data_IF_942184423692
#
_entry.id   IF_942184423692
#
_cell.length_a   1.000
_cell.length_b   1.000
_cell.length_c   1.000
_cell.angle_alpha   90.00
_cell.angle_beta   90.00
_cell.angle_gamma   90.00
#
_symmetry.space_group_name_H-M   'P 1'
#
loop_
_entity.id
_entity.type
_entity.pdbx_description
1 polymer ?
#
# COMPACT_ATOMS: atom_id res chain seq x y z
N UNK A 1 23.91 6.30 -9.44
CA UNK A 1 23.21 6.84 -8.45
C UNK A 1 23.35 6.68 -7.04
N UNK A 2 23.52 7.67 -5.96
CA UNK A 2 23.94 7.27 -4.67
C UNK A 2 22.72 6.33 -4.30
N UNK A 3 23.16 5.84 -2.98
CA UNK A 3 22.14 4.54 -2.24
C UNK A 3 20.72 5.61 -1.51
N UNK A 4 19.84 5.01 -2.10
CA UNK A 4 18.46 6.26 -1.53
C UNK A 4 18.11 5.57 -0.06
N UNK A 5 17.81 6.85 0.46
CA UNK A 5 17.55 6.52 2.18
C UNK A 5 16.40 6.73 2.47
N UNK A 6 15.85 5.80 2.73
CA UNK A 6 14.41 5.36 3.00
C UNK A 6 13.94 5.78 4.26
N UNK A 7 12.81 6.32 4.55
CA UNK A 7 12.32 6.18 5.78
C UNK A 7 10.95 5.48 5.77
N UNK A 8 10.48 4.32 7.20
CA UNK A 8 8.79 4.00 7.00
C UNK A 8 8.37 4.86 8.09
N UNK A 9 7.40 4.82 7.56
CA UNK A 9 6.06 5.28 8.93
C UNK A 9 4.80 4.48 9.02
N UNK A 10 4.68 4.10 10.17
CA UNK A 10 3.71 3.24 10.95
C UNK A 10 4.77 1.49 10.65
N UNK A 11 5.41 1.35 12.11
CA UNK A 11 6.01 0.21 11.94
C UNK A 11 5.55 -1.00 12.68
N UNK A 12 4.12 -1.36 12.15
CA UNK A 12 3.41 -2.44 12.45
C UNK A 12 3.91 -3.90 11.36
N UNK A 13 2.55 -4.58 11.50
CA UNK A 13 3.30 -5.71 10.19
C UNK A 13 3.25 -5.29 8.69
N UNK A 14 3.06 -4.54 7.66
CA UNK A 14 3.14 -3.72 6.86
C UNK A 14 4.62 -2.89 6.84
N UNK A 15 5.19 -2.27 8.01
CA UNK A 15 6.10 -1.60 8.21
C UNK A 15 7.71 -2.51 8.27
N UNK A 16 6.94 -3.56 9.39
CA UNK A 16 7.90 -4.84 9.66
C UNK A 16 8.77 -5.42 8.32
N UNK A 17 7.27 -5.75 7.58
CA UNK A 17 7.37 -6.67 6.42
C UNK A 17 8.09 -5.80 5.28
N UNK A 18 8.29 -4.38 5.18
CA UNK A 18 9.16 -3.20 4.27
C UNK A 18 9.98 -2.65 4.87
N UNK A 19 10.62 -3.16 6.25
CA UNK A 19 12.08 -3.35 6.52
C UNK A 19 12.96 -4.44 5.68
N UNK A 20 11.74 -6.11 6.39
CA UNK A 20 12.90 -7.01 5.70
C UNK A 20 12.84 -7.11 4.52
N UNK A 21 11.53 -6.47 3.54
CA UNK A 21 12.05 -6.81 2.03
C UNK A 21 12.83 -5.31 1.81
N UNK A 22 13.55 -4.52 2.27
CA UNK A 22 14.08 -3.55 2.20
C UNK A 22 15.91 -3.99 2.47
N UNK A 23 15.80 -4.58 3.35
CA UNK A 23 17.52 -5.14 4.25
C UNK A 23 18.21 -5.98 2.99
N UNK A 24 17.88 -6.81 1.71
CA UNK A 24 18.63 -7.29 1.10
C UNK A 24 19.14 -6.34 -0.22
N UNK A 25 18.29 -5.26 -0.24
CA UNK A 25 18.46 -4.41 -1.40
C UNK A 25 19.06 -3.69 -1.20
N UNK A 26 20.45 -3.30 -2.53
CA UNK A 26 21.90 -2.37 -2.62
C UNK A 26 21.70 -0.98 -2.86
N UNK A 27 20.20 -0.52 -3.49
CA UNK A 27 20.70 0.62 -3.64
C UNK A 27 19.73 0.91 -2.90
N UNK A 28 19.10 1.12 -1.98
CA UNK A 28 18.64 1.76 -0.43
C UNK A 28 18.71 1.10 0.49
N UNK A 29 18.20 1.99 1.49
CA UNK A 29 18.83 1.93 3.02
C UNK A 29 17.90 2.66 3.68
N UNK A 30 17.23 1.49 4.79
CA UNK A 30 16.45 1.83 5.67
C UNK A 30 17.31 2.64 6.80
N UNK A 31 17.16 4.02 6.93
CA UNK A 31 17.48 4.91 7.82
C UNK A 31 16.81 5.64 8.98
N UNK A 32 15.30 5.48 9.15
CA UNK A 32 14.82 6.33 9.27
C UNK A 32 13.04 5.12 9.88
N UNK A 33 12.97 5.50 10.80
CA UNK A 33 11.32 4.84 11.35
C UNK A 33 10.43 5.24 12.32
N UNK A 34 9.18 5.44 12.01
CA UNK A 34 8.09 5.90 12.99
C UNK A 34 6.86 5.18 13.24
N UNK A 35 6.68 5.16 14.19
CA UNK A 35 5.42 4.90 15.22
C UNK A 35 4.96 5.79 16.43
N UNK A 36 3.71 5.12 16.76
CA UNK A 36 3.12 5.76 17.73
C UNK A 36 4.11 6.22 19.40
N UNK A 37 4.84 5.02 19.48
CA UNK A 37 5.68 5.43 20.66
C UNK A 37 6.70 6.46 20.48
N UNK A 38 6.93 7.00 18.98
CA UNK A 38 7.98 7.66 18.65
C UNK A 38 9.10 7.20 17.34
N UNK A 39 9.96 7.05 17.49
CA UNK A 39 10.63 7.08 16.32
C UNK A 39 12.45 6.71 16.74
N UNK A 40 13.01 5.92 15.23
CA UNK A 40 14.77 6.20 15.63
C UNK A 40 15.52 6.24 13.74
N UNK A 41 16.48 6.91 13.88
CA UNK A 41 17.01 7.15 13.16
C UNK A 41 18.76 6.90 13.15
N UNK A 42 19.11 6.32 11.80
CA UNK A 42 20.61 5.97 11.57
C UNK A 42 20.94 6.21 10.34
N UNK A 43 21.81 7.37 10.39
CA UNK A 43 22.39 7.79 8.91
C UNK A 43 22.76 6.28 7.75
N UNK A 44 23.54 5.96 8.66
CA UNK A 44 24.57 4.35 8.20
C UNK A 44 23.42 3.44 8.51
N UNK A 45 21.98 3.68 8.21
CA UNK A 45 21.02 2.47 8.16
C UNK A 45 20.95 1.42 9.54
N UNK A 46 19.77 1.37 9.76
CA UNK A 46 18.98 1.15 11.09
C UNK A 46 19.36 -0.92 10.89
N UNK A 47 19.44 -1.02 12.14
CA UNK A 47 20.12 -2.83 12.49
C UNK A 47 18.77 -3.23 12.35
N UNK A 48 18.10 -4.04 11.20
CA UNK A 48 16.83 -4.88 11.30
C UNK A 48 16.76 -5.43 12.13
N UNK A 49 17.87 -6.46 12.72
CA UNK A 49 17.49 -7.58 14.08
C UNK A 49 17.26 -6.95 15.35
N UNK A 50 18.19 -5.52 15.55
CA UNK A 50 17.92 -5.08 16.66
C UNK A 50 16.41 -4.52 16.69
N UNK A 51 15.82 -3.66 15.54
CA UNK A 51 14.55 -2.92 15.72
C UNK A 51 13.88 -3.89 15.77
N UNK A 52 13.65 -5.05 14.77
CA UNK A 52 12.80 -6.09 15.11
C UNK A 52 12.40 -6.69 16.35
N UNK A 53 13.56 -6.93 17.10
CA UNK A 53 13.59 -7.35 18.26
C UNK A 53 13.26 -6.26 19.16
N UNK A 54 13.29 -5.32 19.00
CA UNK A 54 12.96 -4.25 19.88
C UNK A 54 11.41 -3.58 20.07
N UNK A 55 11.29 -3.68 18.76
CA UNK A 55 9.36 -4.03 18.71
C UNK A 55 8.75 -5.30 19.17
N UNK A 56 9.16 -5.96 18.99
CA UNK A 56 8.68 -7.30 19.44
C UNK A 56 8.59 -7.58 20.62
N UNK A 57 9.67 -6.79 21.80
CA UNK A 57 9.92 -6.94 23.14
C UNK A 57 9.00 -5.69 24.48
N UNK A 58 8.96 -4.47 23.17
CA UNK A 58 8.58 -3.20 24.09
C UNK A 58 7.52 -2.41 22.98
N UNK A 59 6.95 -2.98 21.87
CA UNK A 59 6.21 -2.49 21.10
C UNK A 59 6.32 -1.12 20.35
N UNK A 60 7.58 -0.92 20.39
CA UNK A 60 7.72 0.13 19.92
C UNK A 60 9.42 0.44 19.02
N UNK A 61 9.32 1.25 17.95
CA UNK A 61 10.93 1.56 17.72
C UNK A 61 11.63 2.57 18.73
N UNK A 62 10.96 3.05 19.04
CA UNK A 62 11.27 4.31 20.18
C UNK A 62 12.61 3.31 20.83
N UNK A 63 12.26 2.55 21.47
CA UNK A 63 12.90 1.10 22.37
C UNK A 63 14.14 0.67 21.63
N UNK A 64 14.75 1.00 20.63
CA UNK A 64 16.01 0.47 19.81
C UNK A 64 17.04 1.30 20.55
N UNK A 65 17.83 0.54 20.80
CA UNK A 65 19.25 1.43 21.30
C UNK A 65 19.96 2.11 21.39
N UNK A 66 20.23 3.17 21.38
CA UNK A 66 21.47 4.05 20.88
C UNK A 66 20.07 5.15 19.93
N UNK A 67 19.47 4.77 19.19
CA UNK A 67 19.04 5.68 17.89
C UNK A 67 17.73 5.50 18.12
N UNK A 68 16.93 4.92 19.02
CA UNK A 68 15.08 5.15 19.36
C UNK A 68 14.87 6.20 20.27
N UNK A 69 13.75 7.31 19.71
CA UNK A 69 13.53 8.15 20.69
C UNK A 69 12.17 8.13 21.00
N UNK A 70 11.99 8.27 22.52
CA UNK A 70 10.48 8.49 22.60
C UNK A 70 9.62 10.17 22.37
N UNK A 71 8.73 10.46 21.42
CA UNK A 71 8.30 11.38 20.73
C UNK A 71 7.01 11.29 20.78
N UNK A 72 5.87 11.62 20.73
CA UNK A 72 4.50 11.95 20.93
C UNK A 72 4.39 12.26 19.18
N UNK A 73 5.14 13.12 18.42
CA UNK A 73 5.12 13.12 17.03
C UNK A 73 6.26 12.98 16.25
N UNK A 74 6.82 11.23 16.45
CA UNK A 74 7.87 10.91 15.86
C UNK A 74 7.67 10.88 14.35
N UNK A 75 6.82 11.25 13.92
CA UNK A 75 6.74 11.85 11.78
C UNK A 75 7.39 12.73 12.09
N UNK A 76 7.02 14.27 12.74
CA UNK A 76 7.59 15.34 12.68
C UNK A 76 9.11 14.92 12.89
N UNK A 77 9.44 14.16 13.84
CA UNK A 77 10.85 13.92 14.39
C UNK A 77 11.75 13.77 12.91
N UNK A 78 11.28 12.29 11.93
CA UNK A 78 12.17 12.01 11.30
C UNK A 78 12.11 13.13 9.62
N UNK A 79 11.30 13.51 9.72
CA UNK A 79 10.89 14.38 8.51
C UNK A 79 12.28 15.36 8.73
N UNK A 80 13.02 15.93 9.84
CA UNK A 80 13.89 16.50 10.03
C UNK A 80 16.05 15.90 9.62
N UNK A 81 15.61 14.51 9.54
CA UNK A 81 16.68 13.66 9.51
C UNK A 81 16.93 13.32 7.74
N UNK A 82 17.87 13.11 7.13
CA UNK A 82 18.43 12.93 5.96
C UNK A 82 17.71 11.74 5.23
N UNK A 83 16.28 12.01 4.88
CA UNK A 83 15.79 10.98 4.22
C UNK A 83 15.62 11.42 2.71
N UNK A 84 15.67 10.43 1.62
CA UNK A 84 15.45 10.96 0.43
C UNK A 84 13.51 10.42 0.09
N UNK A 85 13.22 9.95 1.08
CA UNK A 85 12.14 8.86 0.49
C UNK A 85 11.08 8.17 2.03
N UNK A 86 10.04 8.61 2.06
CA UNK A 86 9.49 7.64 3.22
C UNK A 86 7.85 6.56 2.33
N UNK A 87 8.45 5.30 2.81
CA UNK A 87 6.86 4.42 2.30
C UNK A 87 6.48 4.44 3.79
N UNK A 88 5.10 4.93 3.59
CA UNK A 88 3.65 5.13 4.51
C UNK A 88 3.01 3.85 4.58
N UNK A 89 3.61 3.40 5.45
CA UNK A 89 2.78 1.92 6.12
C UNK A 89 1.97 2.17 7.11
N UNK A 90 1.00 3.02 7.07
CA UNK A 90 0.15 3.76 7.71
C UNK A 90 -1.65 3.46 7.53
N UNK A 91 -2.43 3.40 8.58
CA UNK A 91 -3.46 3.07 8.39
C UNK A 91 -4.55 3.56 7.64
N UNK A 92 -5.21 2.80 6.71
CA UNK A 92 -5.96 3.27 5.35
C UNK A 92 -7.46 4.28 6.18
N UNK A 93 -7.31 4.04 7.35
CA UNK A 93 -8.99 4.46 8.09
C UNK A 93 -8.53 5.14 9.56
N UNK A 94 -8.82 6.56 9.20
CA UNK A 94 -10.31 7.15 8.07
C UNK A 94 -9.50 7.89 7.46
N UNK A 95 -10.80 7.63 6.41
CA UNK A 95 -10.12 8.32 4.70
C UNK A 95 -8.82 9.48 4.82
N UNK A 96 -9.33 10.50 5.57
CA UNK A 96 -8.69 11.54 5.78
C UNK A 96 -6.76 11.18 6.10
N UNK A 97 -6.76 10.26 7.07
CA UNK A 97 -6.03 10.20 7.81
C UNK A 97 -4.86 9.82 6.92
N UNK A 98 -4.30 9.56 5.48
CA UNK A 98 -2.93 9.77 4.95
C UNK A 98 -3.16 11.17 4.28
N UNK A 99 -4.27 11.68 4.28
CA UNK A 99 -4.53 13.09 3.57
C UNK A 99 -3.79 13.88 4.53
N UNK A 100 -4.19 14.14 6.07
CA UNK A 100 -3.34 14.85 7.01
C UNK A 100 -2.35 14.56 7.58
N UNK A 101 -1.71 13.29 6.64
CA UNK A 101 -0.01 12.93 7.00
C UNK A 101 0.73 13.85 5.73
N UNK A 102 0.03 13.76 4.73
CA UNK A 102 0.71 14.31 3.72
C UNK A 102 1.33 15.89 4.41
N UNK A 103 -0.74 16.00 4.49
CA UNK A 103 -0.64 18.15 4.89
C UNK A 103 0.67 18.60 6.37
N UNK A 104 0.66 17.66 6.85
CA UNK A 104 1.75 17.86 7.98
C UNK A 104 3.44 17.83 6.98
N UNK A 105 3.69 17.02 6.30
CA UNK A 105 4.68 17.24 5.31
C UNK A 105 4.88 18.54 4.21
N UNK A 106 4.05 18.93 4.06
CA UNK A 106 3.20 20.28 3.32
C UNK A 106 3.40 21.65 4.22
N UNK A 107 3.23 21.23 5.29
CA UNK A 107 2.99 22.37 6.50
C UNK A 107 4.51 22.62 6.91
N UNK A 108 5.49 21.44 6.78
CA UNK A 108 6.94 21.76 7.73
C UNK A 108 7.89 21.80 6.08
N UNK A 109 7.26 22.21 4.76
CA UNK A 109 7.90 22.45 3.94
C UNK A 109 9.05 21.04 3.51
N UNK A 110 8.86 19.86 3.91
CA UNK A 110 10.17 18.92 3.22
C UNK A 110 9.55 18.79 1.82
N UNK A 111 10.93 18.55 1.33
CA UNK A 111 11.03 17.56 0.19
C UNK A 111 11.54 16.48 0.05
N UNK A 112 11.03 15.70 -0.90
CA UNK A 112 11.62 14.31 -1.35
C UNK A 112 10.31 13.42 -2.11
N UNK A 113 10.49 12.30 -1.48
CA UNK A 113 9.17 11.24 -1.85
C UNK A 113 8.46 10.79 -1.01
N UNK A 114 7.02 10.43 -1.24
CA UNK A 114 6.28 9.63 -0.45
C UNK A 114 5.63 8.95 -1.50
N UNK A 115 5.11 7.69 -0.72
CA UNK A 115 5.07 6.23 -1.19
C UNK A 115 3.80 6.23 -0.37
N UNK A 116 2.78 5.29 -0.89
CA UNK A 116 1.83 4.66 0.12
C UNK A 116 1.09 3.43 -0.92
N UNK A 117 0.84 2.82 -0.02
CA UNK A 117 -0.22 1.09 -0.81
C UNK A 117 -1.55 1.25 -0.51
N UNK A 118 -1.97 2.64 -0.24
CA UNK A 118 -3.43 2.64 0.07
C UNK A 118 -4.83 2.02 -1.28
N UNK A 119 -5.39 1.22 -0.74
CA UNK A 119 -6.58 0.78 -1.34
C UNK A 119 -7.38 1.30 -1.18
N UNK A 120 -8.02 2.17 -0.80
CA UNK A 120 -9.63 2.83 -0.62
C UNK A 120 -9.59 4.13 -1.80
N UNK A 121 -10.59 3.45 -2.36
CA UNK A 121 -11.20 5.12 -3.31
C UNK A 121 -11.16 6.00 -2.55
N UNK A 122 -12.09 6.36 -1.15
CA UNK A 122 -12.65 7.13 -1.14
C UNK A 122 -11.14 8.11 -0.51
N UNK A 123 -10.09 7.24 0.25
CA UNK A 123 -9.01 8.41 0.80
C UNK A 123 -7.93 8.93 -0.48
N UNK A 124 -7.62 7.77 -1.42
CA UNK A 124 -7.14 8.52 -3.02
C UNK A 124 -7.83 9.93 -3.06
N UNK A 125 -9.03 9.54 -3.14
CA UNK A 125 -9.52 11.39 -3.98
C UNK A 125 -9.30 12.33 -2.95
N UNK A 126 -9.19 12.03 -1.90
CA UNK A 126 -8.88 12.78 -0.35
C UNK A 126 -7.30 13.55 -0.76
N UNK A 127 -6.32 12.52 -0.88
CA UNK A 127 -5.02 12.70 -1.46
C UNK A 127 -4.91 13.49 -2.97
N UNK A 128 -6.01 13.41 -3.74
CA UNK A 128 -5.37 14.08 -4.92
C UNK A 128 -5.63 15.69 -5.06
N UNK A 129 -6.69 16.12 -4.04
CA UNK A 129 -6.58 17.56 -3.89
C UNK A 129 -6.05 18.24 -3.16
N UNK A 130 -4.67 17.12 -2.71
CA UNK A 130 -3.78 17.68 -2.44
C UNK A 130 -2.47 18.34 -3.54
N UNK A 131 -2.62 17.93 -4.79
CA UNK A 131 -1.72 17.77 -5.81
C UNK A 131 -1.34 19.06 -6.09
N UNK A 132 -2.06 20.18 -5.75
CA UNK A 132 -1.06 21.76 -6.03
C UNK A 132 -0.33 22.19 -4.83
N UNK A 133 -1.04 21.70 -3.84
CA UNK A 133 0.32 21.86 -2.46
C UNK A 133 1.43 21.32 -2.32
N UNK A 134 1.42 19.95 -2.91
CA UNK A 134 2.00 19.05 -3.04
C UNK A 134 3.25 19.40 -3.93
N UNK A 135 3.47 20.32 -5.14
CA UNK A 135 3.58 20.46 -6.39
C UNK A 135 4.15 21.70 -5.68
N UNK A 136 3.53 22.74 -5.21
CA UNK A 136 4.72 23.78 -4.79
C UNK A 136 5.27 23.80 -3.28
N UNK A 137 5.24 22.88 -2.77
CA UNK A 137 6.33 22.37 -1.61
C UNK A 137 7.26 22.05 -2.18
N UNK A 138 7.59 20.93 -3.48
CA UNK A 138 8.10 20.07 -4.24
C UNK A 138 8.18 19.16 -3.39
N UNK A 139 7.31 18.66 -3.25
CA UNK A 139 6.58 16.76 -2.73
C UNK A 139 6.60 16.08 -4.01
N UNK A 140 7.18 15.01 -4.70
CA UNK A 140 6.74 14.08 -4.94
C UNK A 140 6.32 12.75 -4.17
N UNK A 141 4.98 13.00 -4.67
CA UNK A 141 4.33 11.84 -3.91
C UNK A 141 3.34 10.68 -4.85
N UNK A 142 3.79 9.48 -4.60
CA UNK A 142 2.93 8.22 -4.92
C UNK A 142 2.12 7.29 -4.43
N UNK A 143 0.68 7.58 -4.82
CA UNK A 143 -0.24 6.47 -4.01
C UNK A 143 -0.53 5.51 -4.69
N UNK A 144 -1.39 4.53 -3.66
CA UNK A 144 -1.81 3.54 -4.83
C UNK A 144 -0.29 2.45 -5.22
N UNK A 145 0.79 2.55 -4.42
CA UNK A 145 1.60 1.83 -5.03
C UNK A 145 1.91 0.58 -4.75
N UNK A 146 0.76 -0.32 -3.73
CA UNK A 146 0.95 -1.91 -3.40
C UNK A 146 1.64 -2.94 -4.61
N UNK A 147 0.31 -3.89 -4.32
CA UNK A 147 0.27 -5.17 -5.03
C UNK A 147 -1.57 -4.80 -5.90
N UNK A 148 -2.47 -4.48 -5.27
CA UNK A 148 -3.77 -3.69 -6.09
C UNK A 148 -3.88 -2.76 -4.76
N UNK A 149 -4.47 -1.38 -5.31
CA UNK A 149 -3.25 -0.84 -6.70
C UNK A 149 -1.74 -0.87 -6.32
N UNK A 150 -1.34 -1.01 -7.40
CA UNK A 150 0.45 -0.77 -7.89
C UNK A 150 0.45 -2.06 -8.73
N UNK A 151 0.83 -3.14 -8.26
CA UNK A 151 1.62 -4.13 -9.57
C UNK A 151 0.44 -4.51 -10.33
N UNK A 152 -0.84 -4.94 -10.04
CA UNK A 152 -1.91 -5.16 -11.04
C UNK A 152 -2.28 -4.22 -11.77
N UNK A 153 -2.43 -2.71 -10.70
CA UNK A 153 -2.79 -1.66 -11.78
C UNK A 153 -1.40 -1.68 -13.24
N UNK A 154 -0.69 -1.83 -12.66
CA UNK A 154 0.41 -1.52 -13.77
C UNK A 154 0.20 -1.88 -14.80
N UNK A 155 0.25 -3.60 -14.96
CA UNK A 155 -0.32 -4.53 -15.42
C UNK A 155 -1.27 -4.51 -16.36
N UNK A 156 -2.68 -4.03 -15.56
CA UNK A 156 -3.83 -3.37 -16.51
C UNK A 156 -3.63 -2.25 -17.57
N UNK A 157 -2.60 -0.71 -16.87
CA UNK A 157 -2.61 -0.46 -18.09
C UNK A 157 -1.89 -0.59 -19.07
N UNK A 158 -0.49 -1.72 -18.67
CA UNK A 158 0.38 -2.44 -20.24
C UNK A 158 -0.80 -3.25 -20.98
N UNK A 159 -1.92 -3.97 -20.61
CA UNK A 159 -3.18 -4.56 -20.93
C UNK A 159 -3.88 -4.04 -21.98
N UNK A 160 -4.09 -2.63 -21.12
CA UNK A 160 -4.72 -2.17 -22.20
C UNK A 160 -4.87 -1.74 -23.28
N UNK A 161 -3.25 -1.56 -23.44
CA UNK A 161 -2.84 -0.87 -25.25
C UNK A 161 -3.10 -1.89 -26.16
N UNK A 162 -3.28 -3.59 -25.87
CA UNK A 162 -3.75 -4.18 -27.10
C UNK A 162 -5.50 -4.17 -27.32
N UNK A 163 -5.70 -3.05 -26.82
CA UNK A 163 -7.19 -3.11 -27.24
C UNK A 163 -7.91 -1.84 -27.93
N UNK A 164 -8.24 -1.79 -28.61
CA UNK A 164 -9.44 -0.47 -28.67
C UNK A 164 -10.17 0.10 -28.19
N UNK A 165 -10.59 -0.91 -27.02
CA UNK A 165 -11.63 -0.31 -26.00
C UNK A 165 -11.41 -1.23 -25.32
N UNK A 166 -11.50 -0.92 -23.76
CA UNK A 166 -11.79 -1.64 -22.82
C UNK A 166 -12.84 -1.85 -22.30
N UNK A 167 -13.40 -2.99 -21.98
CA UNK A 167 -14.99 -3.28 -21.50
C UNK A 167 -15.25 -3.56 -20.19
N UNK A 168 -14.29 -4.50 -19.24
CA UNK A 168 -14.02 -4.39 -17.87
C UNK A 168 -12.60 -5.02 -17.83
N UNK A 169 -12.01 -4.82 -16.10
CA UNK A 169 -11.10 -4.78 -15.47
C UNK A 169 -11.48 -5.20 -14.10
N UNK A 170 -11.15 -6.98 -13.96
CA UNK A 170 -11.11 -7.32 -12.76
C UNK A 170 -10.20 -7.75 -12.22
N UNK A 171 -10.12 -7.62 -11.12
CA UNK A 171 -9.50 -7.73 -10.04
C UNK A 171 -9.68 -8.76 -9.30
N UNK A 172 -8.64 -10.04 -8.65
CA UNK A 172 -9.38 -11.30 -8.16
C UNK A 172 -8.22 -11.26 -7.21
N UNK A 173 -8.27 -11.41 -5.55
CA UNK A 173 -7.72 -11.79 -4.87
C UNK A 173 -7.52 -12.63 -3.88
N UNK A 174 -6.61 -13.29 -3.87
CA UNK A 174 -6.54 -14.60 -2.15
C UNK A 174 -5.86 -14.68 -1.08
N UNK A 175 -6.49 -14.43 -0.22
CA UNK A 175 -5.87 -14.05 1.19
C UNK A 175 -5.77 -15.36 2.19
N UNK A 176 -4.40 -15.97 2.48
CA UNK A 176 -4.71 -17.09 3.46
C UNK A 176 -3.59 -16.17 4.66
N UNK A 177 -4.14 -16.64 5.72
CA UNK A 177 -3.97 -16.59 7.18
C UNK A 177 -3.96 -17.94 8.00
N UNK A 178 -3.16 -17.96 9.11
CA UNK A 178 -2.76 -19.24 10.28
C UNK A 178 -4.25 -18.74 11.08
N UNK A 179 -4.57 -17.47 11.31
CA UNK A 179 -5.18 -17.20 12.42
C UNK A 179 -5.71 -15.53 12.52
N UNK A 180 -6.63 -15.23 12.42
CA UNK A 180 -7.60 -13.74 12.02
C UNK A 180 -7.27 -13.40 13.44
N UNK A 181 -6.69 -13.44 14.60
CA UNK A 181 -6.63 -12.69 15.72
C UNK A 181 -5.31 -12.32 16.04
N UNK A 182 -4.59 -12.51 14.83
CA UNK A 182 -3.75 -11.56 14.33
C UNK A 182 -3.82 -10.21 13.20
N UNK A 183 -4.82 -10.36 12.94
CA UNK A 183 -5.83 -9.45 11.50
C UNK A 183 -6.62 -8.67 12.50
N UNK A 184 -7.20 -8.55 13.70
CA UNK A 184 -8.56 -8.46 13.65
C UNK A 184 -9.20 -6.78 13.51
N UNK A 185 -8.27 -5.54 13.10
CA UNK A 185 -8.87 -5.06 12.61
C UNK A 185 -9.33 -4.71 10.61
N UNK A 186 -8.24 -5.55 10.08
CA UNK A 186 -8.26 -5.91 8.85
C UNK A 186 -9.58 -6.77 8.26
N UNK A 187 -9.54 -7.91 9.48
CA UNK A 187 -10.80 -8.80 9.08
C UNK A 187 -11.68 -7.76 9.74
N UNK A 188 -12.30 -7.55 10.10
CA UNK A 188 -13.73 -6.63 10.48
C UNK A 188 -13.55 -5.62 9.18
N UNK A 189 -12.76 -4.98 8.75
CA UNK A 189 -12.89 -4.33 7.36
C UNK A 189 -13.45 -5.41 6.49
N UNK A 190 -12.57 -6.00 5.92
CA UNK A 190 -13.20 -7.14 5.43
C UNK A 190 -14.92 -7.54 5.22
N UNK A 191 -15.10 -7.78 6.69
CA UNK A 191 -16.43 -8.36 7.09
C UNK A 191 -17.12 -6.74 6.96
N UNK A 192 -17.17 -5.52 6.98
CA UNK A 192 -17.93 -4.38 6.39
C UNK A 192 -18.08 -4.46 5.36
N UNK A 193 -17.41 -5.09 3.95
CA UNK A 193 -17.56 -5.27 2.79
C UNK A 193 -18.75 -6.24 2.22
N UNK A 194 -19.40 -7.45 2.85
CA UNK A 194 -19.93 -8.73 2.76
C UNK A 194 -21.12 -7.63 3.22
N UNK A 195 -22.23 -8.14 1.97
CA UNK A 195 -23.38 -7.83 1.75
C UNK A 195 -24.37 -7.21 3.20
N UNK A 196 -24.21 -8.42 3.82
CA UNK A 196 -25.25 -7.96 5.06
C UNK A 196 -24.46 -6.83 6.22
N UNK A 197 -23.67 -6.54 5.90
CA UNK A 197 -22.56 -5.70 6.73
C UNK A 197 -22.39 -4.58 6.81
N UNK A 198 -22.18 -3.46 7.51
CA UNK A 198 -21.69 -1.86 7.38
C UNK A 198 -20.24 -2.07 7.74
N UNK A 199 -19.10 -1.26 7.69
CA UNK A 199 -17.96 -0.95 7.96
C UNK A 199 -17.80 -1.24 9.84
N UNK A 200 -19.05 0.38 10.38
CA UNK A 200 -19.73 0.46 11.52
C UNK A 200 -19.81 -0.62 12.55
N UNK A 201 -21.03 -1.46 11.51
CA UNK A 201 -21.36 -2.96 12.34
C UNK A 201 -19.81 -3.73 12.53
N UNK A 202 -19.29 -3.90 11.41
CA UNK A 202 -18.33 -4.99 11.52
C UNK A 202 -17.30 -4.26 12.73
N UNK A 203 -17.14 -3.07 12.51
CA UNK A 203 -16.00 -2.72 13.73
C UNK A 203 -16.57 -2.75 15.06
N UNK A 204 -17.48 -2.87 15.37
CA UNK A 204 -18.64 -3.17 16.71
C UNK A 204 -18.42 -4.36 16.87
N UNK A 205 -18.43 -5.24 16.42
CA UNK A 205 -18.82 -6.70 16.39
C UNK A 205 -17.32 -6.89 17.71
N UNK A 206 -17.83 -7.87 18.82
CA UNK A 206 -17.41 -8.60 19.84
C UNK A 206 -16.08 -9.27 18.79
N UNK A 207 -15.18 -9.96 19.54
CA UNK A 207 -14.59 -11.03 19.28
C UNK A 207 -15.06 -12.24 19.01
N UNK A 208 -15.99 -12.42 19.72
CA UNK A 208 -17.15 -13.95 19.42
C UNK A 208 -17.70 -13.65 18.54
N UNK A 209 -18.53 -12.50 18.11
CA UNK A 209 -19.47 -12.41 17.61
C UNK A 209 -18.46 -12.55 15.82
N UNK A 210 -17.67 -12.19 15.80
CA UNK A 210 -16.60 -12.67 14.35
C UNK A 210 -16.14 -14.23 14.44
N UNK A 211 -15.92 -14.54 15.56
CA UNK A 211 -15.63 -16.18 15.09
C UNK A 211 -16.95 -17.26 15.23
N UNK A 212 -18.24 -16.30 15.64
CA UNK A 212 -19.44 -16.77 15.16
C UNK A 212 -19.28 -16.85 13.73
N UNK A 213 -19.23 -15.70 13.34
CA UNK A 213 -19.34 -15.19 11.25
C UNK A 213 -18.44 -16.52 10.88
N UNK A 214 -17.45 -16.41 11.23
CA UNK A 214 -16.15 -17.04 10.65
C UNK A 214 -16.52 -18.44 10.60
N UNK A 215 -17.16 -19.56 11.71
CA UNK A 215 -17.83 -20.57 11.96
C UNK A 215 -18.77 -20.98 11.11
N UNK A 216 -19.70 -20.08 10.81
CA UNK A 216 -20.09 -20.61 9.90
C UNK A 216 -20.31 -20.12 8.10
N UNK A 217 -19.24 -19.58 8.42
CA UNK A 217 -18.50 -19.33 6.74
C UNK A 217 -17.21 -19.97 6.54
N UNK A 218 -17.25 -21.57 7.49
CA UNK A 218 -15.82 -22.54 7.47
C UNK A 218 -14.62 -21.66 7.30
N UNK A 219 -14.71 -20.43 7.64
CA UNK A 219 -13.46 -19.68 7.59
C UNK A 219 -13.29 -18.71 6.45
N UNK A 220 -14.63 -18.71 5.88
CA UNK A 220 -14.01 -17.94 4.32
C UNK A 220 -14.60 -17.02 4.07
N UNK A 221 -14.15 -15.65 3.80
CA UNK A 221 -14.95 -14.67 3.63
C UNK A 221 -14.68 -14.12 2.12
N UNK A 222 -16.03 -14.59 1.20
CA UNK A 222 -16.16 -13.79 -0.05
C UNK A 222 -16.50 -12.57 -0.23
N UNK A 223 -15.45 -11.65 -0.91
CA UNK A 223 -15.61 -10.44 -1.53
C UNK A 223 -15.64 -9.80 -2.43
N UNK A 224 -17.05 -8.95 -3.01
CA UNK A 224 -17.63 -8.96 -4.56
C UNK A 224 -17.23 -7.77 -4.25
N UNK A 225 -17.16 -7.01 -5.54
CA UNK A 225 -17.27 -5.15 -5.54
C UNK A 225 -17.13 -4.75 -4.80
N UNK A 226 -15.93 -5.02 -3.91
CA UNK A 226 -15.21 -3.64 -3.11
C UNK A 226 -14.63 -2.33 -3.03
N UNK A 227 -15.16 -1.20 -2.34
CA UNK A 227 -14.28 -0.17 -2.33
C UNK A 227 -12.77 0.10 -2.58
N UNK A 228 -12.54 0.30 -4.02
CA UNK A 228 -11.15 -0.25 -4.62
C UNK A 228 -10.29 0.76 -5.36
N UNK A 229 -9.36 1.40 -5.07
CA UNK A 229 -9.06 2.94 -5.59
C UNK A 229 -8.62 2.59 -6.86
N UNK A 230 -8.26 1.19 -7.30
CA UNK A 230 -7.99 0.86 -8.85
C UNK A 230 -9.11 1.50 -10.01
N UNK A 231 -10.07 1.73 -9.63
CA UNK A 231 -11.36 2.04 -10.32
C UNK A 231 -11.19 4.01 -10.61
N UNK A 232 -10.45 4.88 -9.86
CA UNK A 232 -10.31 5.64 -9.70
C UNK A 232 -9.00 6.01 -10.40
N UNK A 233 -7.89 5.14 -10.64
CA UNK A 233 -6.77 5.17 -10.80
C UNK A 233 -6.60 4.91 -12.27
N UNK A 234 -7.34 3.86 -12.75
CA UNK A 234 -8.15 3.32 -14.34
C UNK A 234 -9.14 4.54 -14.97
N UNK A 235 -9.62 5.24 -13.95
CA UNK A 235 -10.52 6.46 -14.50
C UNK A 235 -9.75 7.24 -15.35
N UNK A 236 -9.05 7.60 -14.05
CA UNK A 236 -8.15 9.12 -14.29
C UNK A 236 -7.21 8.57 -15.40
N UNK A 237 -6.57 7.47 -16.25
CA UNK A 237 -5.66 7.21 -17.00
C UNK A 237 -6.70 7.19 -18.47
N UNK A 238 -8.15 7.43 -17.76
CA UNK A 238 -8.79 6.85 -19.48
C UNK A 238 -9.27 6.03 -19.81
N UNK A 239 -8.62 5.08 -19.27
CA UNK A 239 -8.84 3.70 -19.77
C UNK A 239 -10.24 2.57 -19.71
N UNK A 240 -10.76 2.88 -18.99
CA UNK A 240 -12.56 2.57 -18.55
C UNK A 240 -12.68 3.73 -17.00
N UNK A 241 -14.26 3.76 -17.33
CA UNK A 241 -15.39 4.02 -16.49
C UNK A 241 -14.90 3.10 -15.13
N UNK A 242 -15.03 3.66 -13.88
CA UNK A 242 -15.31 2.95 -12.35
C UNK A 242 -15.83 1.74 -12.12
N UNK A 243 -17.06 1.64 -12.84
CA UNK A 243 -18.31 0.94 -12.94
C UNK A 243 -17.69 -0.11 -13.49
N UNK A 244 -16.89 -0.01 -14.67
CA UNK A 244 -16.11 -1.50 -15.26
C UNK A 244 -14.73 -1.99 -14.59
N UNK A 245 -14.58 -0.88 -13.53
CA UNK A 245 -13.50 -2.26 -12.45
C UNK A 245 -14.16 -3.17 -10.90
N UNK A 246 -14.22 -3.96 -11.21
CA UNK A 246 -14.62 -4.61 -10.03
C UNK A 246 -13.49 -5.67 -9.24
N UNK A 247 -12.78 -5.48 -8.23
CA UNK A 247 -12.13 -5.83 -7.05
C UNK A 247 -12.95 -6.60 -6.06
N UNK A 248 -12.59 -7.83 -5.97
CA UNK A 248 -13.01 -9.23 -5.27
C UNK A 248 -11.97 -9.90 -4.61
N UNK A 249 -12.70 -11.39 -4.10
CA UNK A 249 -11.67 -12.13 -4.12
C UNK A 249 -12.32 -13.38 -2.65
N UNK A 250 -11.18 -13.73 -2.01
CA UNK A 250 -11.72 -14.85 -0.99
C UNK A 250 -10.43 -14.65 -0.07
N UNK A 251 -10.99 -14.38 1.32
CA UNK A 251 -10.31 -14.62 2.32
C UNK A 251 -10.06 -15.46 3.37
N UNK A 252 -9.30 -16.88 3.40
CA UNK A 252 -9.25 -17.88 4.38
C UNK A 252 -8.37 -17.22 5.07
N UNK A 253 -9.82 -17.23 6.40
CA UNK A 253 -8.94 -16.97 8.30
C UNK A 253 -8.59 -17.79 8.89
N UNK A 254 -8.39 -19.00 8.82
CA UNK A 254 -7.84 -20.40 9.33
C UNK A 254 -6.71 -21.20 8.44
N UNK A 255 -6.63 -21.22 7.21
CA UNK A 255 -5.57 -21.63 6.72
C UNK A 255 -4.57 -20.74 5.95
N UNK A 256 -3.16 -20.39 5.98
CA UNK A 256 -1.80 -19.34 5.60
C UNK A 256 -2.33 -20.03 4.09
N UNK A 257 -2.37 -20.38 3.65
CA UNK A 257 -2.50 -21.39 1.80
C UNK A 257 -3.60 -19.96 0.91
N UNK A 258 -3.04 -19.76 0.23
CA UNK A 258 -3.91 -18.84 -0.30
C UNK A 258 -5.51 -19.72 -1.21
N UNK A 259 -6.64 -19.33 -0.75
CA UNK A 259 -7.27 -19.70 -1.48
C UNK A 259 -8.04 -19.75 -2.85
N UNK A 260 -6.84 -19.22 -3.15
CA UNK A 260 -6.96 -18.88 -4.79
C UNK A 260 -5.40 -17.70 -5.80
N UNK A 261 -5.61 -17.81 -6.94
CA UNK A 261 -4.09 -16.85 -7.08
C UNK A 261 -4.81 -15.87 -6.91
N UNK A 262 -4.29 -14.33 -6.94
CA UNK A 262 -3.88 -12.84 -7.23
C UNK A 262 -3.55 -12.78 -8.58
N UNK A 263 -4.85 -12.09 -8.87
CA UNK A 263 -4.86 -11.63 -10.59
C UNK A 263 -5.87 -10.46 -11.27
N UNK A 264 -5.24 -9.98 -12.35
CA UNK A 264 -5.96 -9.11 -13.08
C UNK A 264 -6.37 -9.36 -14.34
N UNK A 265 -7.52 -9.25 -14.92
CA UNK A 265 -8.03 -9.76 -15.67
C UNK A 265 -8.55 -8.32 -16.51
N UNK A 266 -8.19 -8.11 -18.05
CA UNK A 266 -8.35 -7.11 -18.77
C UNK A 266 -8.94 -7.19 -19.99
N UNK A 267 -10.68 -7.14 -19.94
CA UNK A 267 -11.22 -7.88 -21.04
C UNK A 267 -11.42 -6.21 -22.12
N UNK A 268 -11.10 -6.68 -23.35
CA UNK A 268 -11.46 -5.19 -24.40
C UNK A 268 -11.69 -6.02 -25.96
N UNK A 269 -11.95 -4.98 -26.68
CA UNK A 269 -12.06 -5.26 -27.74
C UNK A 269 -10.91 -4.77 -29.03
N UNK A 270 -10.67 -5.76 -29.30
CA UNK A 270 -9.54 -5.93 -30.36
C UNK A 270 -9.47 -4.67 -31.42
N UNK A 271 -8.38 -4.27 -32.17
CA UNK A 271 -8.77 -3.66 -33.46
C UNK A 271 -8.89 -4.00 -34.36
N UNK A 272 -9.59 -5.84 -34.47
CA UNK A 272 -10.23 -6.51 -35.46
C UNK A 272 -11.63 -6.64 -34.89
N UNK A 273 -11.82 -5.88 -34.11
CA UNK A 273 -13.07 -5.74 -33.62
C UNK A 273 -13.68 -7.37 -32.91
N UNK A 274 -13.22 -8.00 -32.34
CA UNK A 274 -13.02 -9.08 -31.58
C UNK A 274 -13.29 -9.02 -30.07
N UNK A 275 -13.95 -9.58 -29.23
CA UNK A 275 -13.17 -9.69 -27.51
C UNK A 275 -12.42 -10.55 -27.24
N UNK A 276 -11.26 -10.01 -26.38
CA UNK A 276 -10.10 -10.50 -26.29
C UNK A 276 -10.02 -10.44 -24.58
N UNK A 277 -9.08 -11.35 -23.74
CA UNK A 277 -8.95 -11.20 -22.33
C UNK A 277 -7.33 -11.20 -22.03
N UNK A 278 -6.61 -10.51 -21.33
CA UNK A 278 -5.30 -10.39 -21.20
C UNK A 278 -5.36 -11.23 -19.53
N UNK A 279 -4.28 -11.64 -19.37
CA UNK A 279 -4.30 -11.85 -17.40
C UNK A 279 -3.15 -11.60 -16.93
N UNK A 280 -2.49 -11.07 -16.08
CA UNK A 280 -1.69 -11.12 -15.42
C UNK A 280 -1.65 -12.08 -14.08
N UNK A 281 -1.05 -12.86 -13.04
CA UNK A 281 -1.17 -13.65 -12.42
C UNK A 281 0.13 -13.85 -11.51
N UNK A 282 -0.21 -13.18 -9.77
CA UNK A 282 1.15 -13.52 -9.17
C UNK A 282 1.02 -14.66 -8.56
N UNK A 283 2.55 -15.19 -8.57
CA UNK A 283 2.89 -16.55 -7.99
C UNK A 283 2.22 -16.63 -6.82
N UNK A 284 2.04 -17.57 -6.36
CA UNK A 284 1.13 -18.26 -5.13
C UNK A 284 2.32 -18.31 -3.83
N UNK A 285 3.73 -18.54 -4.41
CA UNK A 285 4.72 -18.66 -3.27
C UNK A 285 5.32 -17.19 -3.75
N UNK A 286 5.06 -16.27 -3.78
CA UNK A 286 4.97 -15.01 -2.96
C UNK A 286 4.46 -14.49 -2.14
N UNK A 287 5.12 -13.92 -0.96
CA UNK A 287 4.33 -13.50 -0.04
C UNK A 287 3.49 -11.96 -0.15
N UNK A 288 2.41 -11.75 0.34
CA UNK A 288 1.95 -10.86 0.67
C UNK A 288 2.57 -9.38 1.01
N UNK A 289 3.35 -9.66 1.94
CA UNK A 289 4.22 -8.54 2.01
C UNK A 289 5.55 -8.35 0.96
N UNK A 290 5.61 -9.24 0.15
CA UNK A 290 6.69 -8.80 -0.92
C UNK A 290 5.76 -8.07 -2.02
N UNK A 291 4.52 -8.69 -2.50
CA UNK A 291 3.62 -8.50 -3.21
C UNK A 291 3.27 -6.40 -3.08
N UNK A 292 3.36 -6.42 -2.07
CA UNK A 292 2.92 -5.19 -1.80
C UNK A 292 4.16 -4.23 -1.36
N UNK A 293 5.03 -4.44 -0.70
CA UNK A 293 6.50 -3.67 -0.53
C UNK A 293 7.43 -3.36 -1.59
N UNK A 294 7.50 -4.72 -2.27
CA UNK A 294 8.82 -4.56 -3.67
C UNK A 294 8.20 -3.57 -4.47
N UNK A 295 6.66 -3.70 -4.89
CA UNK A 295 6.40 -2.43 -6.11
C UNK A 295 6.54 -1.35 -5.49
N UNK A 296 6.46 -0.78 -4.00
CA UNK A 296 6.32 -0.08 -3.43
C UNK A 296 7.83 0.63 -3.16
N UNK A 297 8.63 -0.10 -2.98
CA UNK A 297 9.97 0.47 -3.19
C UNK A 297 10.38 0.84 -4.64
N UNK A 298 9.96 0.00 -5.69
CA UNK A 298 10.13 0.31 -7.08
C UNK A 298 9.56 1.66 -7.10
N UNK A 299 8.34 1.98 -6.80
CA UNK A 299 7.83 3.41 -7.12
C UNK A 299 8.48 4.31 -6.43
N UNK A 300 9.04 3.99 -5.04
CA UNK A 300 9.49 5.31 -4.46
C UNK A 300 11.14 5.48 -4.92
N UNK A 301 11.78 4.49 -6.02
CA UNK A 301 12.49 4.69 -6.78
C UNK A 301 12.18 5.48 -7.92
N UNK A 302 11.39 4.99 -8.46
CA UNK A 302 10.62 6.07 -9.54
C UNK A 302 10.39 7.09 -9.44
N UNK A 303 9.47 7.51 -7.98
CA UNK A 303 9.56 8.95 -7.41
C UNK A 303 10.92 9.79 -7.12
N UNK A 304 12.08 9.08 -7.15
CA UNK A 304 13.45 9.65 -6.78
C UNK A 304 13.65 10.48 -7.96
N UNK A 305 13.28 9.48 -9.04
CA UNK A 305 14.06 10.29 -10.35
C UNK A 305 13.07 11.17 -10.89
N UNK A 306 11.82 10.90 -10.45
CA UNK A 306 10.98 12.41 -10.80
C UNK A 306 11.43 13.22 -10.27
N UNK A 307 11.71 13.24 -8.67
CA UNK A 307 11.64 14.63 -7.65
C UNK A 307 13.32 15.37 -8.37
N UNK A 308 14.02 14.52 -8.60
CA UNK A 308 15.68 15.09 -9.48
C UNK A 308 15.14 15.73 -10.70
N UNK A 309 13.91 15.49 -11.47
CA UNK A 309 13.86 16.17 -12.55
C UNK A 309 13.10 17.03 -12.46
N UNK A 310 12.28 18.02 -11.21
CA UNK A 310 11.72 18.55 -11.04
C UNK A 310 10.30 18.27 -11.00
N UNK A 311 9.81 16.91 -11.23
CA UNK A 311 8.46 16.46 -10.96
C UNK A 311 7.79 16.07 -9.79
N UNK A 312 7.17 17.61 -9.33
CA UNK A 312 6.31 17.37 -8.05
C UNK A 312 4.55 17.18 -8.17
N UNK A 313 4.51 17.07 -7.32
CA UNK A 313 2.91 16.74 -7.08
C UNK A 313 2.27 15.24 -6.64
N UNK A 314 0.73 15.16 -6.98
CA UNK A 314 0.55 13.66 -6.45
C UNK A 314 0.63 12.99 -7.61
N UNK A 315 0.96 11.88 -7.99
CA UNK A 315 0.93 10.81 -9.01
C UNK A 315 0.56 9.54 -8.35
N UNK A 316 0.30 8.75 -9.32
CA UNK A 316 -0.92 7.46 -8.99
C UNK A 316 0.09 6.01 -9.75
N UNK A 317 -0.32 4.85 -9.23
CA UNK A 317 0.76 4.10 -9.59
C UNK A 317 0.40 3.18 -10.73
N UNK A 318 -0.55 4.03 -11.29
CA UNK A 318 -0.99 3.97 -12.69
C UNK A 318 -0.43 4.53 -13.64
N UNK A 319 0.01 5.60 -13.34
CA UNK A 319 0.58 7.06 -13.98
C UNK A 319 1.97 6.60 -14.19
N UNK A 320 2.67 5.87 -13.73
CA UNK A 320 4.10 5.88 -13.26
C UNK A 320 4.71 4.32 -13.25
N UNK A 321 5.47 3.70 -13.70
CA UNK A 321 6.28 2.48 -13.79
C UNK A 321 7.08 2.40 -13.01
N UNK A 322 7.12 1.03 -11.93
CA UNK A 322 7.78 1.00 -11.15
C UNK A 322 9.54 0.77 -11.25
N UNK A 323 10.62 1.36 -10.62
CA UNK A 323 11.64 0.87 -11.24
C UNK A 323 12.22 -0.36 -10.52
N UNK A 324 13.12 -1.08 -10.76
CA UNK A 324 13.76 -2.07 -10.41
C UNK A 324 14.48 -2.06 -9.47
N UNK A 325 14.31 -2.48 -7.86
CA UNK A 325 15.58 -2.19 -6.94
C UNK A 325 16.12 -3.44 -6.56
N UNK A 326 17.42 -3.27 -6.99
CA UNK A 326 18.93 -4.50 -6.84
C UNK A 326 18.75 -4.81 -5.35
#
# INVERSE_FOLDING_TARGET
MGVIRVGVLGFGGLGQAAAMVLHPKQEMQLVAVADRGGWAYRADGLPLHELLSAVKERGTVAALPEWGHTDSDGIAQVMTQAVDGFFLALPNLPNTFMARVAQQFIRQGWQGVLVDAIKRTSAVEQLLLLHPALQQTGITYLTGCGATPGLLTAAAVLASQSFAEVLTVKITFGVGIASWEQYRSTIREDIGHLPDYTLEQARAMSDAEVEQLLARTGGLLHLENMEHADDILLERLGICSRDQVTVGGVVDTRNPKKPLSTNVQVTGRTFEGRTATHTFTLGDETSMAANVCGPAFGYLKAGVALQRRGSYGLFTSAEVMPGFVR
#
